data_IF_762321708453
#
_entry.id   IF_762321708453
#
_cell.length_a   1.000
_cell.length_b   1.000
_cell.length_c   1.000
_cell.angle_alpha   90.00
_cell.angle_beta   90.00
_cell.angle_gamma   90.00
#
_symmetry.space_group_name_H-M   'P 1'
#
loop_
_entity.id
_entity.type
_entity.pdbx_description
1 polymer ?
#
# COMPACT_ATOMS: atom_id res chain seq x y z
N UNK A 1 3.94 -24.19 5.70
CA UNK A 1 4.88 -22.91 6.52
C UNK A 1 5.80 -24.12 7.73
N UNK A 2 6.54 -23.43 7.74
CA UNK A 2 7.94 -24.42 8.68
C UNK A 2 7.17 -24.30 10.38
N UNK A 3 7.65 -25.20 10.89
CA UNK A 3 7.09 -25.67 12.10
C UNK A 3 7.52 -24.56 12.95
N UNK A 4 6.46 -24.47 14.12
CA UNK A 4 6.78 -23.82 15.49
C UNK A 4 7.26 -24.71 16.10
N UNK A 5 8.15 -25.43 16.43
CA UNK A 5 8.54 -25.70 18.02
C UNK A 5 7.90 -25.17 19.33
N UNK A 6 7.44 -25.16 20.44
CA UNK A 6 6.44 -25.01 21.21
C UNK A 6 6.18 -23.46 21.38
N UNK A 7 5.24 -23.14 21.95
CA UNK A 7 5.78 -21.23 23.00
C UNK A 7 6.81 -21.88 24.52
N UNK A 8 8.02 -21.81 24.10
CA UNK A 8 9.05 -22.48 25.33
C UNK A 8 9.28 -21.54 25.76
N UNK A 9 9.59 -21.50 27.11
CA UNK A 9 10.13 -19.88 27.66
C UNK A 9 11.21 -19.57 26.80
N UNK A 10 10.56 -18.24 26.84
CA UNK A 10 11.78 -16.96 26.28
C UNK A 10 11.51 -16.91 24.95
N UNK A 11 10.09 -16.93 24.42
CA UNK A 11 9.97 -16.18 22.88
C UNK A 11 8.28 -15.34 23.41
N UNK A 12 8.96 -13.92 23.38
CA UNK A 12 7.78 -12.67 23.86
C UNK A 12 7.07 -12.19 22.12
N UNK A 13 6.48 -11.65 22.65
CA UNK A 13 5.27 -11.51 21.37
C UNK A 13 5.42 -9.85 21.17
N UNK A 14 6.75 -9.65 21.99
CA UNK A 14 6.70 -8.18 21.61
C UNK A 14 7.42 -7.30 20.41
N UNK A 15 8.00 -8.19 19.58
CA UNK A 15 8.77 -8.30 18.16
C UNK A 15 7.55 -8.17 16.75
N UNK A 16 6.36 -7.77 16.99
CA UNK A 16 5.43 -8.12 16.14
C UNK A 16 5.65 -8.66 14.70
N UNK A 17 6.36 -10.37 14.62
CA UNK A 17 6.61 -11.19 13.68
C UNK A 17 4.95 -12.42 13.75
N UNK A 18 4.68 -12.16 12.49
CA UNK A 18 3.76 -12.63 11.89
C UNK A 18 3.63 -14.24 11.17
N UNK A 19 4.06 -15.03 12.51
CA UNK A 19 4.20 -16.70 12.08
C UNK A 19 3.37 -17.21 13.26
N UNK A 20 3.05 -16.99 14.53
CA UNK A 20 2.84 -17.71 15.95
C UNK A 20 1.62 -17.18 16.03
N UNK A 21 0.73 -18.30 16.81
CA UNK A 21 -0.57 -18.14 17.63
C UNK A 21 -0.67 -17.18 18.54
N UNK A 22 -1.43 -16.47 18.51
CA UNK A 22 -2.00 -15.37 19.90
C UNK A 22 -2.83 -16.70 21.08
N UNK A 23 -2.41 -16.38 21.93
CA UNK A 23 -3.25 -16.92 23.12
C UNK A 23 -4.49 -16.49 23.45
N UNK A 24 -4.33 -14.76 23.15
CA UNK A 24 -5.48 -14.02 23.30
C UNK A 24 -6.33 -13.65 21.94
N UNK A 25 -7.39 -13.82 21.88
CA UNK A 25 -7.81 -12.90 20.33
C UNK A 25 -7.60 -11.35 20.72
N UNK A 26 -7.32 -10.85 19.61
CA UNK A 26 -6.85 -9.61 19.20
C UNK A 26 -7.92 -9.20 18.41
N UNK A 27 -8.20 -7.66 18.03
CA UNK A 27 -9.02 -6.86 16.98
C UNK A 27 -8.41 -7.78 15.48
N UNK A 28 -8.73 -7.94 14.49
CA UNK A 28 -8.93 -8.82 12.87
C UNK A 28 -8.26 -10.31 13.23
N UNK A 29 -7.76 -10.71 14.71
CA UNK A 29 -7.22 -12.35 14.75
C UNK A 29 -8.88 -13.39 14.40
N UNK A 30 -8.37 -13.81 13.71
CA UNK A 30 -9.63 -15.84 14.05
C UNK A 30 -8.89 -16.60 14.62
N UNK A 31 -9.75 -17.35 15.60
CA UNK A 31 -9.54 -18.75 15.57
C UNK A 31 -8.94 -19.41 14.73
N UNK A 32 -7.34 -20.39 14.86
CA UNK A 32 -7.14 -21.24 13.54
C UNK A 32 -6.84 -22.46 14.00
N UNK A 33 -6.83 -23.42 13.42
CA UNK A 33 -6.27 -24.98 13.88
C UNK A 33 -5.37 -24.92 13.47
N UNK A 34 -4.53 -26.65 13.99
CA UNK A 34 -3.67 -26.79 14.17
C UNK A 34 -3.59 -28.14 13.49
N UNK A 35 -2.70 -28.81 12.33
CA UNK A 35 -2.63 -29.87 11.73
C UNK A 35 -0.72 -30.58 12.29
N UNK A 36 -1.04 -31.12 12.81
CA UNK A 36 0.50 -32.09 13.41
C UNK A 36 0.92 -33.38 12.52
N UNK A 37 2.16 -33.03 12.22
CA UNK A 37 2.57 -34.15 11.20
C UNK A 37 3.50 -35.21 12.53
N UNK A 38 3.42 -35.60 13.53
CA UNK A 38 4.14 -36.00 14.82
C UNK A 38 5.47 -37.07 14.45
N UNK A 39 5.54 -37.67 12.82
CA UNK A 39 6.95 -38.50 12.42
C UNK A 39 7.88 -37.06 11.99
N UNK A 40 7.36 -36.09 11.26
CA UNK A 40 8.31 -34.87 10.77
C UNK A 40 8.32 -34.10 11.77
N UNK A 41 7.79 -33.64 12.66
CA UNK A 41 7.49 -32.69 13.30
C UNK A 41 6.98 -31.40 13.20
N UNK A 42 6.15 -31.69 12.12
CA UNK A 42 5.81 -30.15 11.07
C UNK A 42 4.38 -29.93 11.64
N UNK A 43 4.05 -28.89 11.77
CA UNK A 43 2.78 -27.64 12.03
C UNK A 43 1.98 -27.24 10.61
N UNK A 44 1.03 -27.49 10.49
CA UNK A 44 0.37 -26.55 9.71
C UNK A 44 -0.83 -25.83 10.24
N UNK A 45 -0.79 -24.50 10.06
CA UNK A 45 -2.23 -23.51 10.78
C UNK A 45 -3.31 -23.95 9.50
N UNK A 46 -4.55 -23.48 10.15
CA UNK A 46 -6.15 -23.36 8.75
C UNK A 46 -6.57 -22.29 9.69
N UNK A 47 -7.26 -21.57 8.98
CA UNK A 47 -8.68 -20.67 8.84
C UNK A 47 -9.75 -21.51 8.91
N UNK A 48 -10.95 -20.98 9.65
CA UNK A 48 -11.74 -21.83 9.82
C UNK A 48 -12.73 -21.89 8.66
N UNK A 49 -12.22 -22.00 7.27
CA UNK A 49 -12.69 -22.57 5.97
C UNK A 49 -12.10 -23.63 5.97
N UNK A 50 -12.30 -25.20 6.51
CA UNK A 50 -11.33 -26.64 6.50
C UNK A 50 -10.85 -26.48 5.32
N UNK A 51 -9.64 -27.10 5.50
CA UNK A 51 -9.00 -28.12 4.07
C UNK A 51 -10.29 -29.61 4.57
N UNK A 52 -11.16 -29.25 3.53
CA UNK A 52 -12.36 -30.31 3.49
C UNK A 52 -11.43 -31.90 3.08
N UNK A 53 -11.35 -32.43 3.66
CA UNK A 53 -10.26 -33.64 3.54
C UNK A 53 -8.72 -34.48 4.60
N UNK A 54 -8.67 -35.46 4.27
CA UNK A 54 -7.18 -35.47 5.60
C UNK A 54 -6.28 -35.21 4.43
N UNK A 55 -5.25 -34.59 5.10
CA UNK A 55 -4.42 -34.17 4.88
C UNK A 55 -2.80 -35.68 5.00
N UNK A 56 -2.18 -35.92 3.99
CA UNK A 56 -1.42 -36.79 4.24
C UNK A 56 -0.60 -36.87 5.10
N UNK A 57 0.03 -37.50 6.41
CA UNK A 57 0.68 -37.88 7.56
C UNK A 57 0.72 -36.21 8.17
N UNK A 58 -0.63 -35.83 8.25
CA UNK A 58 -1.38 -34.68 8.95
C UNK A 58 -2.27 -34.66 9.76
N UNK A 59 -2.53 -35.28 10.87
CA UNK A 59 -3.56 -34.95 11.79
C UNK A 59 -4.22 -33.87 12.59
N UNK A 60 -5.26 -33.04 12.09
CA UNK A 60 -5.79 -32.35 12.83
C UNK A 60 -5.89 -32.43 14.58
N UNK A 61 -5.29 -31.04 15.01
CA UNK A 61 -5.54 -31.22 16.57
C UNK A 61 -6.97 -30.22 16.53
N UNK A 62 -7.53 -31.22 17.60
CA UNK A 62 -8.89 -31.05 18.34
C UNK A 62 -9.07 -29.97 19.69
N UNK A 63 -7.79 -29.74 20.02
CA UNK A 63 -7.96 -28.82 21.05
C UNK A 63 -7.87 -27.01 20.52
N UNK A 64 -8.15 -26.35 21.24
CA UNK A 64 -8.29 -24.85 20.86
C UNK A 64 -6.28 -24.57 20.49
N UNK A 65 -5.84 -24.08 19.38
CA UNK A 65 -4.45 -24.04 19.00
C UNK A 65 -4.23 -22.35 19.42
N UNK A 66 -4.91 -21.14 19.05
CA UNK A 66 -4.60 -19.94 19.05
C UNK A 66 -5.68 -18.87 18.19
N UNK A 67 -5.22 -18.12 18.09
CA UNK A 67 -6.07 -16.63 17.25
C UNK A 67 -4.42 -16.45 16.49
N UNK A 68 -4.75 -16.58 14.79
CA UNK A 68 -3.75 -15.34 14.58
C UNK A 68 -5.02 -14.97 12.71
N UNK A 69 -4.10 -13.79 12.27
CA UNK A 69 -4.91 -13.17 11.46
C UNK A 69 -4.98 -13.79 9.82
N UNK A 70 -5.76 -14.13 9.43
CA UNK A 70 -6.27 -14.47 8.36
C UNK A 70 -5.09 -13.84 6.93
N UNK A 71 -4.66 -15.06 6.59
CA UNK A 71 -3.63 -15.19 5.97
C UNK A 71 -4.01 -15.62 4.36
N UNK A 72 -4.20 -15.39 3.40
CA UNK A 72 -4.39 -15.12 1.95
C UNK A 72 -3.68 -16.39 0.94
N UNK A 73 -3.09 -17.44 1.96
CA UNK A 73 -2.26 -18.27 0.95
C UNK A 73 -1.84 -17.82 -0.40
N UNK A 74 -1.40 -18.57 -1.12
CA UNK A 74 -0.86 -17.99 -2.59
C UNK A 74 -1.55 -17.09 -3.20
N UNK A 75 -2.85 -16.87 -2.89
CA UNK A 75 -3.85 -15.85 -3.27
C UNK A 75 -3.23 -14.40 -3.21
N UNK A 76 -2.97 -13.50 -4.37
CA UNK A 76 -3.08 -12.37 -4.50
C UNK A 76 -3.58 -11.61 -4.49
N UNK A 77 -4.91 -12.02 -4.63
CA UNK A 77 -6.35 -11.05 -4.24
C UNK A 77 -7.23 -11.87 -2.88
N UNK A 78 -8.05 -11.56 -2.08
CA UNK A 78 -8.80 -11.60 -1.48
C UNK A 78 -10.13 -10.95 -1.59
N UNK A 79 -11.18 -11.70 -1.27
CA UNK A 79 -12.15 -10.72 -0.82
C UNK A 79 -12.34 -11.26 0.96
N UNK A 80 -13.28 -9.84 1.33
CA UNK A 80 -13.94 -9.59 2.40
C UNK A 80 -14.89 -10.59 2.56
N UNK A 81 -14.69 -12.06 3.59
CA UNK A 81 -16.32 -12.73 3.64
C UNK A 81 -17.95 -11.91 4.07
N UNK A 82 -18.56 -12.10 3.04
CA UNK A 82 -19.83 -11.23 3.55
C UNK A 82 -20.14 -10.24 2.68
N UNK A 83 -19.27 -9.70 1.41
CA UNK A 83 -19.62 -8.53 0.29
C UNK A 83 -19.89 -9.35 -0.76
N UNK A 84 -20.84 -8.72 -1.20
CA UNK A 84 -20.87 -8.93 -2.72
C UNK A 84 -19.81 -7.73 -3.76
N UNK A 85 -19.25 -9.31 -3.92
CA UNK A 85 -18.35 -8.48 -5.93
C UNK A 85 -16.60 -9.21 -4.84
N UNK A 86 -15.82 -8.39 -5.47
CA UNK A 86 -14.24 -8.08 -5.08
C UNK A 86 -14.94 -6.70 -4.58
N UNK A 87 -15.23 -6.66 -3.60
CA UNK A 87 -15.48 -5.39 -2.71
C UNK A 87 -14.68 -3.95 -3.18
N UNK A 88 -16.22 -3.68 -4.56
CA UNK A 88 -16.21 -2.49 -4.77
C UNK A 88 -17.16 -1.71 -3.88
N UNK A 89 -16.10 -0.69 -3.97
CA UNK A 89 -16.95 0.90 -3.23
C UNK A 89 -16.87 1.29 -4.05
N UNK A 90 -17.62 2.87 -3.97
CA UNK A 90 -17.51 3.58 -4.96
C UNK A 90 -18.61 4.71 -5.00
N UNK A 91 -18.37 6.25 -5.37
CA UNK A 91 -19.35 6.88 -5.89
C UNK A 91 -20.33 6.52 -7.23
N UNK A 92 -20.89 7.84 -7.49
CA UNK A 92 -21.76 7.92 -8.55
C UNK A 92 -20.70 7.62 -10.01
N UNK A 93 -19.99 7.67 -10.09
CA UNK A 93 -18.55 7.66 -10.99
C UNK A 93 -17.20 6.95 -11.13
N UNK A 94 -16.87 7.02 -9.61
CA UNK A 94 -15.87 6.10 -9.57
C UNK A 94 -16.06 5.05 -8.88
N UNK A 95 -15.14 3.83 -9.07
CA UNK A 95 -15.00 2.75 -8.60
C UNK A 95 -14.06 2.34 -8.44
N UNK A 96 -14.01 1.60 -6.97
CA UNK A 96 -12.86 0.93 -6.31
C UNK A 96 -12.54 -0.09 -5.72
N UNK A 97 -11.79 -1.04 -5.96
CA UNK A 97 -11.65 -2.56 -5.73
C UNK A 97 -10.43 -1.98 -3.67
N UNK A 98 -10.91 -2.99 -2.79
CA UNK A 98 -9.46 -3.01 -1.94
C UNK A 98 -9.21 -4.48 -1.67
N UNK A 99 -8.35 -4.61 -1.32
CA UNK A 99 -7.57 -6.71 -1.27
C UNK A 99 -7.89 -6.57 0.22
N UNK A 100 -8.09 -7.40 0.95
CA UNK A 100 -8.09 -8.24 1.64
C UNK A 100 -6.95 -8.70 2.58
N UNK A 101 -6.46 -9.99 1.12
CA UNK A 101 -5.19 -9.85 1.28
C UNK A 101 -3.89 -9.34 1.83
N UNK A 102 -3.93 -7.68 1.96
CA UNK A 102 -3.04 -6.60 1.34
C UNK A 102 -3.70 -5.35 2.50
N UNK A 103 -3.79 -5.65 3.52
CA UNK A 103 -4.12 -4.17 4.10
C UNK A 103 -5.31 -3.77 3.57
N UNK A 104 -5.70 -4.19 3.36
CA UNK A 104 -7.39 -3.28 2.22
C UNK A 104 -6.56 -2.60 1.45
N UNK A 105 -5.76 -2.21 0.82
CA UNK A 105 -4.63 -1.73 -0.25
C UNK A 105 -5.36 -1.55 -1.42
N UNK A 106 -5.59 -0.35 -2.18
CA UNK A 106 -6.65 -0.40 -3.29
C UNK A 106 -6.01 -1.01 -4.57
N UNK A 107 -6.61 -1.89 -5.41
CA UNK A 107 -5.96 -2.82 -6.14
C UNK A 107 -6.37 -2.58 -7.57
N UNK A 108 -7.40 -1.82 -7.76
CA UNK A 108 -8.44 -0.82 -8.58
C UNK A 108 -9.38 0.06 -8.27
N UNK A 109 -9.04 1.15 -9.75
CA UNK A 109 -9.44 2.37 -9.59
C UNK A 109 -10.49 2.31 -10.79
N UNK A 110 -11.59 2.42 -11.24
CA UNK A 110 -12.20 2.67 -12.50
C UNK A 110 -13.22 4.39 -12.43
N UNK A 111 -12.87 4.76 -13.63
CA UNK A 111 -13.38 5.66 -13.80
C UNK A 111 -14.02 5.88 -15.38
N UNK A 112 -15.30 5.82 -15.96
CA UNK A 112 -15.55 6.27 -17.48
C UNK A 112 -15.31 4.76 -17.97
N UNK A 113 -15.28 3.37 -17.11
CA UNK A 113 -14.84 2.28 -17.91
C UNK A 113 -13.40 2.20 -17.98
N UNK A 114 -12.86 2.97 -17.95
CA UNK A 114 -10.83 2.99 -17.66
C UNK A 114 -10.61 2.81 -16.24
N UNK A 115 -9.67 1.77 -16.10
CA UNK A 115 -8.92 0.48 -14.95
C UNK A 115 -7.39 1.72 -14.85
N UNK A 116 -7.29 2.46 -13.64
CA UNK A 116 -6.48 3.03 -13.63
C UNK A 116 -4.67 2.56 -13.01
N UNK A 117 -4.83 1.45 -12.19
CA UNK A 117 -3.83 1.13 -10.97
C UNK A 117 -3.43 -0.13 -11.72
N UNK A 118 -1.53 -0.04 -11.61
CA UNK A 118 -1.01 -1.29 -11.99
C UNK A 118 -1.06 -2.06 -10.66
N UNK A 119 -1.31 -3.23 -10.65
CA UNK A 119 -1.53 -4.08 -9.15
C UNK A 119 -0.61 -5.63 -10.16
N UNK A 120 0.57 -5.49 -10.36
CA UNK A 120 1.21 -6.45 -10.39
C UNK A 120 1.68 -7.09 -9.35
N UNK A 121 2.03 -6.60 -7.93
CA UNK A 121 2.47 -7.05 -6.90
C UNK A 121 1.71 -5.75 -5.83
N UNK A 122 2.01 -6.34 -4.18
CA UNK A 122 1.34 -5.71 -3.45
C UNK A 122 2.10 -3.98 -3.21
N UNK A 123 3.70 -3.76 -3.57
CA UNK A 123 3.90 -2.59 -3.65
C UNK A 123 3.45 -1.69 -5.01
N UNK A 124 2.79 -1.95 -5.64
CA UNK A 124 2.22 -1.20 -6.80
C UNK A 124 0.05 -1.29 -6.65
N UNK A 125 0.07 -0.29 -5.56
CA UNK A 125 -1.12 -0.69 -5.28
C UNK A 125 -1.72 0.79 -4.93
N UNK A 126 -2.37 1.75 -4.34
CA UNK A 126 -3.04 2.97 -4.11
C UNK A 126 -3.25 2.48 -2.47
N UNK A 127 -2.26 2.84 -1.65
CA UNK A 127 -1.76 2.59 -0.15
C UNK A 127 -1.09 4.00 0.27
N UNK A 128 -0.82 3.41 1.69
CA UNK A 128 -0.02 4.37 2.44
C UNK A 128 1.30 3.20 3.01
N UNK A 129 2.21 4.25 2.99
CA UNK A 129 3.49 3.79 3.79
C UNK A 129 4.28 4.86 4.63
N UNK A 130 4.85 4.48 5.38
CA UNK A 130 5.75 5.69 6.24
C UNK A 130 6.84 5.04 6.86
N UNK A 131 8.07 6.28 5.92
CA UNK A 131 9.36 5.60 5.92
C UNK A 131 10.34 6.30 7.08
N UNK A 132 11.25 5.65 7.80
CA UNK A 132 12.10 6.22 8.33
C UNK A 132 13.21 7.30 7.48
N UNK A 133 13.15 8.58 7.55
CA UNK A 133 14.09 9.53 6.55
C UNK A 133 15.61 8.90 6.31
N UNK A 134 15.91 8.32 7.68
CA UNK A 134 17.26 8.18 7.64
C UNK A 134 17.26 6.83 7.12
N UNK A 135 16.57 5.61 6.90
CA UNK A 135 16.44 4.46 7.03
C UNK A 135 16.47 4.05 5.61
N UNK A 136 16.03 4.92 4.92
CA UNK A 136 15.73 5.08 3.59
C UNK A 136 16.62 5.63 2.44
N UNK A 137 17.89 6.00 3.20
CA UNK A 137 19.30 6.78 2.26
C UNK A 137 19.70 5.77 1.53
N UNK A 138 19.69 5.75 0.41
CA UNK A 138 19.99 4.62 -0.44
C UNK A 138 18.99 3.23 -1.22
N UNK A 139 19.72 2.45 -1.60
CA UNK A 139 18.95 1.40 -1.74
C UNK A 139 18.68 0.36 -0.20
N UNK A 140 18.32 0.99 0.65
CA UNK A 140 17.90 0.26 2.02
C UNK A 140 16.51 0.90 2.52
N UNK A 141 15.51 0.59 2.59
CA UNK A 141 14.74 0.84 3.13
C UNK A 141 13.55 0.01 4.33
N UNK A 142 14.87 -0.37 5.19
CA UNK A 142 14.32 -1.41 6.34
C UNK A 142 13.46 -0.82 7.10
N UNK A 143 13.55 0.31 7.57
CA UNK A 143 12.15 0.59 8.56
C UNK A 143 11.00 1.62 7.68
N UNK A 144 10.31 0.85 7.02
CA UNK A 144 9.14 1.21 6.40
C UNK A 144 8.24 0.30 6.00
N UNK A 145 7.22 0.74 7.32
CA UNK A 145 6.05 0.42 7.35
C UNK A 145 5.12 0.33 6.09
N UNK A 146 4.40 -0.57 5.33
CA UNK A 146 3.57 -0.79 3.90
C UNK A 146 2.47 -1.31 4.24
N UNK A 147 1.14 -0.14 3.78
CA UNK A 147 0.00 -0.81 3.93
C UNK A 147 -0.27 -2.52 3.10
N UNK A 148 0.05 -2.35 2.20
CA UNK A 148 0.13 -3.14 0.84
C UNK A 148 0.32 -4.84 1.52
N UNK A 149 1.43 -4.46 1.94
CA UNK A 149 2.88 -5.95 2.36
C UNK A 149 3.91 -5.41 2.43
N UNK A 150 5.05 -6.19 2.73
CA UNK A 150 6.40 -6.45 2.40
C UNK A 150 7.09 -6.87 1.13
N UNK A 151 8.53 -6.42 0.70
CA UNK A 151 8.60 -6.86 -0.19
C UNK A 151 8.53 -8.61 -0.71
N UNK A 152 8.25 -9.43 0.17
CA UNK A 152 7.69 -10.86 -0.24
C UNK A 152 6.84 -10.94 -0.74
N UNK A 153 5.72 -10.00 -1.05
CA UNK A 153 4.19 -9.73 -0.99
C UNK A 153 3.92 -10.46 -2.37
N UNK A 154 2.85 -10.09 -2.83
CA UNK A 154 2.14 -10.99 -3.75
C UNK A 154 3.24 -10.99 -5.36
N UNK A 155 3.46 -12.25 -5.72
CA UNK A 155 4.53 -12.06 -6.83
C UNK A 155 4.03 -12.87 -7.99
N UNK A 156 3.16 -12.64 -9.10
CA UNK A 156 2.31 -13.34 -10.15
C UNK A 156 3.14 -14.02 -10.64
N UNK A 157 3.05 -14.92 -10.91
CA UNK A 157 3.92 -15.78 -11.85
C UNK A 157 3.79 -15.52 -12.90
N UNK A 158 5.59 -15.27 -13.28
CA UNK A 158 6.26 -15.11 -14.70
C UNK A 158 7.59 -15.66 -14.48
N UNK A 159 7.96 -15.86 -15.86
CA UNK A 159 9.51 -16.85 -16.61
C UNK A 159 10.50 -16.60 -15.43
N UNK A 160 10.38 -15.89 -14.32
CA UNK A 160 11.66 -15.26 -13.86
C UNK A 160 11.51 -15.68 -12.37
N UNK A 161 10.10 -16.30 -11.81
CA UNK A 161 9.70 -16.93 -10.92
C UNK A 161 8.77 -17.93 -10.69
N UNK A 162 9.85 -19.13 -10.52
CA UNK A 162 9.52 -20.44 -11.11
C UNK A 162 7.96 -20.66 -9.72
N UNK A 163 7.03 -21.33 -10.05
CA UNK A 163 5.73 -21.54 -9.03
C UNK A 163 5.61 -21.79 -7.56
N UNK A 164 6.99 -21.67 -6.81
CA UNK A 164 7.45 -22.03 -5.67
C UNK A 164 7.03 -21.06 -5.05
N UNK A 165 7.09 -19.65 -5.32
CA UNK A 165 6.86 -18.29 -4.68
C UNK A 165 5.55 -18.05 -4.21
N UNK A 166 4.85 -18.68 -5.23
CA UNK A 166 3.06 -18.13 -5.05
C UNK A 166 3.11 -18.49 -3.47
N UNK A 167 3.61 -18.90 -3.00
CA UNK A 167 3.16 -19.64 -1.27
C UNK A 167 3.55 -18.20 -0.63
N UNK A 168 3.95 -17.23 -1.14
CA UNK A 168 5.16 -16.17 -0.62
C UNK A 168 3.83 -14.97 -0.28
N UNK A 169 2.77 -14.73 -0.70
CA UNK A 169 2.48 -13.90 -0.43
C UNK A 169 2.06 -12.96 0.81
N UNK A 170 2.94 -12.19 1.00
CA UNK A 170 3.20 -11.42 2.67
C UNK A 170 2.18 -9.79 2.23
N UNK A 171 0.85 -10.15 2.23
CA UNK A 171 0.35 -9.11 2.49
C UNK A 171 0.03 -8.70 3.97
N UNK A 172 -0.58 -7.45 4.38
CA UNK A 172 -0.66 -6.94 5.71
C UNK A 172 -1.62 -7.88 6.55
N UNK A 173 -1.89 -7.63 7.15
CA UNK A 173 -3.56 -8.27 8.04
C UNK A 173 -4.33 -6.86 8.29
N UNK A 174 -5.33 -7.25 7.53
CA UNK A 174 -6.63 -6.34 7.85
C UNK A 174 -7.17 -6.51 8.90
N UNK A 175 -7.34 -5.61 9.62
CA UNK A 175 -7.90 -5.12 10.96
C UNK A 175 -9.76 -5.21 10.55
N UNK A 176 -10.18 -4.15 9.86
CA UNK A 176 -11.59 -4.04 9.25
C UNK A 176 -11.71 -3.49 8.09
N UNK A 177 -12.70 -3.57 7.53
CA UNK A 177 -13.20 -2.97 6.81
C UNK A 177 -14.63 -2.75 6.61
N UNK A 178 -14.95 -2.05 5.60
CA UNK A 178 -16.12 -1.44 5.62
C UNK A 178 -16.57 -0.87 4.07
N UNK A 179 -17.72 -0.88 3.38
CA UNK A 179 -18.03 0.42 2.11
C UNK A 179 -19.67 0.28 2.51
N UNK A 180 -20.15 1.29 2.89
CA UNK A 180 -21.34 1.91 3.22
C UNK A 180 -21.81 3.22 2.59
N UNK A 181 -22.93 3.66 2.18
CA UNK A 181 -22.84 5.01 2.03
C UNK A 181 -22.04 6.25 1.00
N UNK A 182 -21.60 5.49 -0.13
CA UNK A 182 -20.15 6.15 -0.57
C UNK A 182 -19.15 6.25 0.06
N UNK A 183 -18.84 5.66 1.26
CA UNK A 183 -17.67 5.81 2.38
C UNK A 183 -17.24 4.48 2.55
N UNK A 184 -15.83 4.63 1.89
CA UNK A 184 -14.81 2.93 2.34
C UNK A 184 -14.40 3.61 3.51
N UNK A 185 -14.18 2.42 4.34
CA UNK A 185 -13.47 2.40 5.70
C UNK A 185 -12.15 1.39 5.61
N UNK A 186 -10.91 1.34 5.71
CA UNK A 186 -10.21 0.29 6.27
C UNK A 186 -9.19 0.71 7.43
N UNK A 187 -8.59 -0.56 7.99
CA UNK A 187 -7.19 -0.36 8.99
C UNK A 187 -7.09 -1.71 8.82
N UNK A 188 -5.62 -1.74 9.04
CA UNK A 188 -4.30 -2.48 9.01
C UNK A 188 -3.66 -2.37 10.06
N UNK A 189 -2.65 -3.51 10.12
CA UNK A 189 -1.20 -3.89 10.93
C UNK A 189 -0.42 -3.89 9.73
N UNK A 190 0.51 -2.63 9.20
CA UNK A 190 1.05 -2.64 8.12
C UNK A 190 2.18 -3.84 8.72
N UNK A 191 2.88 -4.19 7.03
CA UNK A 191 4.15 -4.89 7.51
C UNK A 191 5.45 -4.40 7.30
N UNK A 192 6.40 -4.16 7.66
CA UNK A 192 7.62 -3.66 7.88
C UNK A 192 8.47 -4.04 6.24
N UNK A 193 8.57 -3.57 5.34
CA UNK A 193 9.20 -3.72 3.77
C UNK A 193 10.24 -5.24 4.15
N UNK A 194 11.18 -4.30 4.88
CA UNK A 194 12.56 -5.20 4.41
C UNK A 194 13.53 -5.41 5.76
N UNK A 195 12.24 -6.18 6.69
CA UNK A 195 12.83 -5.84 8.30
C UNK A 195 14.27 -6.67 8.57
N UNK A 196 14.90 -7.29 8.16
CA UNK A 196 16.32 -8.28 7.64
C UNK A 196 17.51 -7.46 7.49
N UNK A 197 16.85 -5.93 7.12
CA UNK A 197 18.24 -5.31 7.08
C UNK A 197 18.11 -4.14 8.06
N UNK A 198 17.19 -4.26 9.53
CA UNK A 198 17.27 -4.07 10.56
C UNK A 198 18.28 -4.52 11.77
N UNK A 199 19.28 -5.86 10.97
CA UNK A 199 19.67 -6.57 11.87
C UNK A 199 21.31 -6.38 12.11
N UNK A 200 21.85 -6.33 13.18
CA UNK A 200 21.50 -7.25 14.07
C UNK A 200 20.71 -6.75 14.95
N UNK A 201 20.36 -4.85 14.69
CA UNK A 201 19.62 -4.68 16.51
C UNK A 201 18.41 -4.42 16.48
N UNK A 202 17.47 -4.91 15.27
CA UNK A 202 16.67 -4.62 15.53
C UNK A 202 15.31 -5.71 14.90
N UNK A 203 15.22 -6.33 14.09
CA UNK A 203 13.86 -7.53 14.02
C UNK A 203 14.58 -8.44 13.41
N UNK A 204 14.59 -9.78 13.93
CA UNK A 204 14.33 -11.75 13.17
C UNK A 204 13.53 -11.62 12.46
N UNK A 205 13.58 -10.54 11.49
CA UNK A 205 12.18 -10.63 10.51
C UNK A 205 12.79 -11.39 9.20
N UNK A 206 12.10 -11.67 8.34
CA UNK A 206 12.74 -12.35 6.65
C UNK A 206 11.68 -12.61 5.79
N UNK A 207 12.04 -13.62 5.01
CA UNK A 207 10.95 -14.42 4.38
C UNK A 207 10.10 -15.35 3.96
N UNK A 208 10.55 -15.69 6.01
CA UNK A 208 9.77 -16.98 6.52
C UNK A 208 9.16 -16.24 7.72
N UNK A 209 9.46 -14.95 7.79
CA UNK A 209 9.31 -14.59 9.27
C UNK A 209 8.68 -12.69 9.07
N UNK A 210 7.95 -12.71 8.67
CA UNK A 210 7.02 -11.20 8.12
C UNK A 210 7.16 -10.60 9.73
N UNK A 211 7.20 -8.92 9.38
CA UNK A 211 7.13 -8.31 10.55
C UNK A 211 6.31 -7.33 10.53
N UNK A 212 5.05 -7.06 11.85
CA UNK A 212 4.33 -6.41 11.86
C UNK A 212 4.78 -5.11 12.37
N UNK A 213 4.86 -3.85 11.67
CA UNK A 213 4.81 -2.80 12.88
C UNK A 213 3.55 -2.58 13.95
N UNK A 214 4.19 -2.22 15.24
CA UNK A 214 2.93 -1.96 16.04
C UNK A 214 1.97 -0.97 16.24
N UNK A 215 2.29 0.41 15.06
CA UNK A 215 1.32 1.10 14.74
C UNK A 215 -0.10 0.34 13.98
N UNK A 216 -0.81 1.53 13.43
CA UNK A 216 -2.04 1.38 12.43
C UNK A 216 -2.04 1.67 11.77
N UNK A 217 -2.04 1.87 10.06
CA UNK A 217 -2.84 2.47 8.82
C UNK A 217 -4.51 2.22 8.91
N UNK A 218 -5.38 3.43 8.70
CA UNK A 218 -7.03 3.33 8.48
C UNK A 218 -6.55 4.29 7.68
N UNK A 219 -7.68 4.08 6.46
CA UNK A 219 -7.79 5.24 5.39
C UNK A 219 -9.47 4.81 5.44
N UNK A 220 -9.99 6.40 5.33
CA UNK A 220 -11.55 7.16 4.54
C UNK A 220 -11.29 7.49 3.49
N UNK A 221 -12.27 7.04 2.66
CA UNK A 221 -12.60 7.21 1.20
C UNK A 221 -13.78 7.72 1.08
N UNK A 222 -14.32 9.29 1.09
CA UNK A 222 -15.18 9.89 0.85
C UNK A 222 -15.10 10.07 -1.04
N UNK A 223 -16.38 8.60 -1.26
CA UNK A 223 -16.34 9.12 -2.60
C UNK A 223 -17.52 10.30 -2.98
N UNK A 224 -17.80 10.96 -4.37
CA UNK A 224 -18.22 12.28 -4.29
C UNK A 224 -18.35 13.36 -3.28
N UNK A 225 -17.05 13.87 -3.06
CA UNK A 225 -16.91 14.38 -1.74
C UNK A 225 -17.35 15.77 -2.61
N UNK A 226 -18.48 16.49 -1.31
CA UNK A 226 -19.01 17.55 -1.34
C UNK A 226 -19.84 17.76 -3.06
N UNK A 227 -20.65 16.52 -2.83
CA UNK A 227 -21.74 16.23 -4.50
C UNK A 227 -20.82 15.90 -5.49
N UNK A 228 -19.51 15.90 -5.74
CA UNK A 228 -18.52 16.23 -6.71
C UNK A 228 -17.94 14.68 -6.95
N UNK A 229 -18.97 14.23 -8.21
CA UNK A 229 -18.36 12.94 -8.61
C UNK A 229 -16.86 12.36 -8.98
N UNK A 230 -16.11 13.46 -9.54
CA UNK A 230 -14.78 13.41 -9.54
C UNK A 230 -13.92 13.13 -8.14
N UNK A 231 -14.17 13.93 -7.36
CA UNK A 231 -13.41 13.72 -5.90
C UNK A 231 -13.60 12.83 -5.19
N UNK A 232 -12.41 11.97 -4.73
CA UNK A 232 -12.44 11.01 -3.52
C UNK A 232 -11.35 11.71 -2.20
N UNK A 233 -12.30 12.30 -1.35
CA UNK A 233 -11.34 12.45 -0.46
C UNK A 233 -10.92 11.38 0.30
N UNK A 234 -9.32 11.40 0.60
CA UNK A 234 -8.74 10.03 0.91
C UNK A 234 -8.21 10.79 2.12
N UNK A 235 -8.94 10.37 3.32
CA UNK A 235 -8.18 10.71 5.19
C UNK A 235 -7.63 9.29 5.32
N UNK A 236 -6.03 9.55 5.38
CA UNK A 236 -5.30 8.69 6.04
C UNK A 236 -5.11 8.99 7.59
N UNK A 237 -5.18 8.04 8.24
CA UNK A 237 -4.60 7.92 10.06
C UNK A 237 -4.05 7.10 9.95
N UNK A 238 -2.47 7.49 10.51
CA UNK A 238 -1.11 6.56 11.14
C UNK A 238 -1.56 6.80 12.84
N UNK A 239 -1.62 5.62 13.17
CA UNK A 239 -1.25 5.81 14.63
C UNK A 239 0.18 5.12 15.17
N UNK A 240 0.52 6.07 16.11
CA UNK A 240 1.88 5.81 16.39
C UNK A 240 1.95 5.03 17.83
N UNK A 241 2.22 4.06 18.01
CA UNK A 241 2.03 3.49 19.64
C UNK A 241 2.53 4.33 20.59
N UNK A 242 4.11 4.78 20.37
CA UNK A 242 5.09 5.43 21.21
C UNK A 242 5.57 6.80 20.24
N UNK A 243 6.07 7.94 20.97
CA UNK A 243 6.50 8.87 19.96
C UNK A 243 7.79 8.30 19.88
N UNK A 244 7.72 9.15 18.59
CA UNK A 244 9.24 8.82 17.07
C UNK A 244 9.41 9.86 17.23
N UNK A 245 10.81 10.10 17.91
CA UNK A 245 12.26 11.46 17.68
C UNK A 245 12.86 11.38 15.74
N UNK A 246 12.79 10.31 15.28
CA UNK A 246 13.44 10.49 14.14
C UNK A 246 12.27 11.00 13.09
N UNK A 247 12.94 11.63 12.05
CA UNK A 247 12.37 12.33 11.07
C UNK A 247 11.61 11.37 9.99
N UNK A 248 10.27 11.14 10.19
CA UNK A 248 9.14 9.95 9.40
C UNK A 248 8.69 11.04 8.35
N UNK A 249 9.03 9.97 6.81
CA UNK A 249 8.23 10.26 5.80
C UNK A 249 6.84 9.57 5.49
N UNK A 250 5.30 10.44 5.75
CA UNK A 250 4.39 9.30 5.05
C UNK A 250 4.42 9.96 3.83
N UNK A 251 4.41 8.71 3.38
CA UNK A 251 4.13 8.66 1.40
C UNK A 251 2.20 8.11 1.46
N UNK A 252 1.66 8.96 1.34
CA UNK A 252 -0.07 8.73 1.51
C UNK A 252 -0.68 10.06 1.07
N UNK A 253 -1.39 9.79 -0.36
CA UNK A 253 -1.42 8.33 -1.23
C UNK A 253 -0.25 7.91 -1.98
N UNK A 254 0.20 7.20 -1.83
CA UNK A 254 0.95 6.46 -2.61
C UNK A 254 0.24 5.79 -4.26
N UNK A 255 0.36 6.26 -5.23
CA UNK A 255 -0.01 5.71 -6.35
C UNK A 255 0.11 5.17 -7.44
N UNK A 256 0.40 3.68 -7.53
CA UNK A 256 1.06 3.25 -8.93
C UNK A 256 -0.15 3.05 -9.94
N UNK A 257 -0.06 3.13 -11.51
CA UNK A 257 -0.43 3.67 -12.58
C UNK A 257 -0.11 2.75 -13.87
N UNK A 258 -0.87 2.08 -14.51
CA UNK A 258 -0.76 1.34 -15.68
C UNK A 258 0.60 2.35 -16.29
N UNK A 259 0.78 1.29 -17.54
CA UNK A 259 2.03 2.50 -17.97
C UNK A 259 1.42 3.53 -19.10
N UNK A 260 0.17 3.52 -19.35
CA UNK A 260 -0.68 4.18 -20.59
C UNK A 260 -0.65 5.55 -19.97
N UNK A 261 -0.81 6.16 -18.84
CA UNK A 261 -0.49 7.24 -17.85
C UNK A 261 0.98 7.93 -18.28
N UNK A 262 1.23 8.29 -19.28
CA UNK A 262 2.79 8.79 -19.48
C UNK A 262 2.78 10.10 -19.51
N UNK A 263 1.95 11.19 -19.60
CA UNK A 263 1.97 12.41 -19.53
C UNK A 263 1.84 12.96 -18.35
N UNK A 264 2.62 13.95 -17.25
CA UNK A 264 2.59 13.98 -15.97
C UNK A 264 2.12 15.87 -16.21
N UNK A 265 1.66 16.21 -15.02
CA UNK A 265 1.05 17.82 -14.68
C UNK A 265 1.97 18.12 -13.46
N UNK A 266 2.12 19.52 -13.28
CA UNK A 266 2.03 19.83 -11.73
C UNK A 266 1.08 20.70 -11.53
N UNK A 267 0.43 20.84 -10.65
CA UNK A 267 -1.02 21.43 -10.45
C UNK A 267 -0.30 23.12 -9.25
N UNK A 268 -0.48 24.46 -9.69
CA UNK A 268 0.21 25.01 -8.71
C UNK A 268 -0.51 26.44 -9.12
N UNK A 269 -1.75 26.60 -7.98
CA UNK A 269 -1.73 28.11 -7.63
C UNK A 269 -2.99 28.31 -9.33
N UNK A 270 -3.69 27.50 -9.64
CA UNK A 270 -4.78 27.66 -10.53
C UNK A 270 -4.09 26.91 -11.89
N UNK A 271 -2.71 26.58 -11.94
CA UNK A 271 -2.40 26.58 -13.48
C UNK A 271 -1.71 25.14 -13.29
N UNK A 272 -1.79 24.28 -14.72
CA UNK A 272 -1.37 23.18 -14.94
C UNK A 272 -0.17 23.41 -15.45
N UNK A 273 0.95 22.80 -14.85
CA UNK A 273 1.94 22.69 -16.02
C UNK A 273 2.98 21.46 -16.42
N UNK A 274 2.57 21.13 -17.88
CA UNK A 274 3.04 19.98 -18.07
C UNK A 274 4.75 19.67 -17.62
N UNK A 275 5.17 18.86 -17.08
CA UNK A 275 6.28 18.43 -16.33
C UNK A 275 7.66 18.37 -17.88
N UNK A 276 8.18 19.16 -17.28
CA UNK A 276 8.92 19.04 -18.79
C UNK A 276 9.36 20.58 -19.00
N UNK A 277 8.48 22.08 -18.95
CA UNK A 277 8.71 22.90 -19.42
C UNK A 277 9.44 24.10 -17.96
N UNK A 278 10.60 24.57 -17.90
CA UNK A 278 11.16 25.18 -16.82
C UNK A 278 10.28 26.35 -16.19
N UNK A 279 10.33 26.43 -14.99
CA UNK A 279 10.62 27.30 -14.35
C UNK A 279 10.78 26.91 -12.82
N UNK A 280 12.35 26.75 -12.56
CA UNK A 280 12.27 26.88 -10.82
C UNK A 280 12.42 25.13 -10.50
N UNK A 281 13.46 24.63 -11.63
CA UNK A 281 14.84 23.70 -10.83
C UNK A 281 13.59 22.20 -10.79
N UNK A 282 12.85 21.66 -11.35
CA UNK A 282 12.37 20.28 -11.77
C UNK A 282 12.80 20.03 -13.38
N UNK A 283 14.00 19.35 -13.51
CA UNK A 283 14.20 19.20 -14.81
C UNK A 283 13.81 18.08 -15.39
N UNK A 284 12.99 18.15 -16.33
CA UNK A 284 12.68 17.65 -17.93
C UNK A 284 11.55 16.29 -18.06
N UNK A 285 11.51 16.00 -18.82
CA UNK A 285 11.50 14.76 -19.43
C UNK A 285 12.42 14.07 -18.80
N UNK A 286 12.10 12.79 -17.92
CA UNK A 286 13.18 11.57 -17.53
C UNK A 286 14.34 11.47 -18.54
N UNK A 287 15.38 12.58 -17.42
CA UNK A 287 16.84 12.67 -19.00
C UNK A 287 17.43 11.44 -18.35
N UNK A 288 17.21 11.20 -19.98
CA UNK A 288 18.07 9.24 -20.16
C UNK A 288 19.88 10.28 -19.92
N UNK A 289 20.00 11.15 -19.59
CA UNK A 289 21.85 11.65 -19.38
C UNK A 289 21.83 11.99 -17.72
N UNK A 290 20.67 12.22 -17.01
CA UNK A 290 20.84 11.81 -15.27
C UNK A 290 21.41 10.53 -14.83
N UNK A 291 22.78 10.58 -14.43
CA UNK A 291 22.95 9.28 -13.79
C UNK A 291 22.12 8.92 -12.54
N UNK A 292 21.01 8.17 -12.78
CA UNK A 292 20.39 7.42 -11.50
C UNK A 292 21.52 6.28 -11.42
N UNK A 293 21.91 6.21 -9.86
CA UNK A 293 22.99 5.11 -9.85
C UNK A 293 22.02 3.57 -10.02
N UNK A 294 20.52 4.17 -10.23
CA UNK A 294 19.81 2.69 -10.16
C UNK A 294 18.83 2.82 -11.53
N UNK A 295 19.20 2.62 -12.56
CA UNK A 295 18.14 2.39 -13.87
C UNK A 295 16.88 2.10 -13.66
N UNK A 296 16.51 1.64 -12.49
CA UNK A 296 15.14 1.09 -12.51
C UNK A 296 13.95 2.18 -12.02
N UNK A 297 14.45 3.13 -10.93
CA UNK A 297 13.45 4.09 -10.59
C UNK A 297 13.86 5.73 -11.30
N UNK A 298 13.44 6.30 -11.96
CA UNK A 298 13.59 7.53 -12.41
C UNK A 298 12.05 8.60 -11.82
N UNK A 299 12.23 8.92 -10.71
CA UNK A 299 11.44 9.69 -10.03
C UNK A 299 11.71 11.28 -10.05
N UNK A 300 11.27 11.91 -10.16
CA UNK A 300 10.76 13.26 -10.31
C UNK A 300 10.59 13.86 -8.67
N UNK A 301 11.06 14.05 -7.96
CA UNK A 301 10.90 14.67 -6.45
C UNK A 301 10.54 15.99 -6.77
N UNK A 302 9.38 16.23 -7.03
CA UNK A 302 8.80 17.87 -7.30
C UNK A 302 9.11 18.60 -6.08
N UNK A 303 10.59 19.19 -5.94
CA UNK A 303 10.83 19.82 -4.51
C UNK A 303 10.29 21.09 -4.95
N UNK A 304 10.22 21.98 -4.14
CA UNK A 304 9.30 23.22 -4.45
C UNK A 304 8.05 23.62 -4.22
N UNK A 305 7.74 24.79 -3.83
CA UNK A 305 6.49 25.16 -3.62
C UNK A 305 5.38 24.64 -4.58
N UNK A 306 5.19 23.16 -4.89
CA UNK A 306 3.69 23.18 -5.15
C UNK A 306 2.59 23.22 -4.63
N UNK A 307 2.22 24.05 -4.36
CA UNK A 307 1.02 24.90 -3.75
C UNK A 307 0.16 24.07 -4.36
N UNK A 308 -0.43 23.00 -4.52
CA UNK A 308 -1.54 22.24 -5.00
C UNK A 308 -1.50 20.66 -5.61
N UNK A 309 -0.60 20.08 -6.17
CA UNK A 309 -0.74 18.84 -6.83
C UNK A 309 0.38 18.11 -7.54
N UNK A 310 0.05 17.05 -7.83
CA UNK A 310 0.46 16.35 -9.56
C UNK A 310 -0.20 15.64 -10.20
N UNK A 311 -0.39 15.23 -11.35
CA UNK A 311 -1.36 14.75 -12.16
C UNK A 311 -0.80 13.85 -13.20
N UNK A 312 -1.49 12.71 -13.35
CA UNK A 312 -0.74 11.88 -14.51
C UNK A 312 -2.09 11.64 -15.56
N UNK A 313 -1.56 11.66 -17.03
CA UNK A 313 -2.65 11.73 -17.92
C UNK A 313 -2.28 10.83 -18.67
N UNK A 314 -3.23 9.96 -19.30
CA UNK A 314 -3.09 9.15 -20.54
C UNK A 314 -2.74 9.90 -22.35
N UNK A 315 -2.56 9.55 -23.00
CA UNK A 315 -1.64 10.36 -24.13
C UNK A 315 -2.64 11.45 -24.91
N UNK A 316 -3.80 10.90 -24.54
CA UNK A 316 -5.16 11.76 -24.90
C UNK A 316 -5.22 13.09 -24.03
N UNK A 317 -5.22 13.09 -22.77
CA UNK A 317 -5.69 13.56 -21.86
C UNK A 317 -6.90 13.38 -21.65
N UNK A 318 -7.64 12.49 -21.95
CA UNK A 318 -9.09 12.20 -21.65
C UNK A 318 -9.08 11.50 -20.19
N UNK A 319 -7.98 10.67 -19.91
CA UNK A 319 -8.33 9.70 -18.70
C UNK A 319 -6.86 9.85 -17.49
N UNK A 320 -7.22 10.91 -16.52
CA UNK A 320 -6.09 11.55 -15.50
C UNK A 320 -6.43 11.18 -14.52
N UNK A 321 -5.47 10.82 -13.09
CA UNK A 321 -5.23 10.57 -11.57
C UNK A 321 -4.83 12.15 -11.29
N UNK A 322 -5.19 12.70 -10.23
CA UNK A 322 -4.37 13.76 -10.02
C UNK A 322 -4.45 13.68 -8.35
N UNK A 323 -3.72 13.83 -8.15
CA UNK A 323 -3.66 14.07 -6.37
C UNK A 323 -3.36 15.12 -5.91
N UNK A 324 -4.52 15.99 -5.32
CA UNK A 324 -4.26 17.18 -4.18
C UNK A 324 -4.35 17.19 -3.19
N UNK A 325 -3.36 17.99 -2.49
CA UNK A 325 -2.94 18.38 -0.98
C UNK A 325 -2.34 19.84 -0.84
N UNK A 326 -3.13 20.49 0.22
CA UNK A 326 -3.01 21.48 0.50
C UNK A 326 -2.02 21.40 1.78
N UNK A 327 -1.17 22.30 1.65
CA UNK A 327 0.03 22.41 2.55
C UNK A 327 -0.24 22.80 3.81
N UNK A 328 0.45 21.82 4.37
CA UNK A 328 0.05 21.65 6.19
C UNK A 328 1.47 22.10 6.86
N UNK A 329 1.92 23.00 7.14
CA UNK A 329 2.80 23.58 8.05
C UNK A 329 4.44 24.01 7.35
N UNK A 330 4.39 24.14 6.14
CA UNK A 330 5.91 23.80 5.78
C UNK A 330 6.37 22.52 4.84
N UNK A 331 6.01 21.77 4.38
CA UNK A 331 6.59 20.67 4.08
C UNK A 331 5.55 19.65 3.55
N UNK A 332 4.87 19.79 2.22
CA UNK A 332 4.41 18.73 1.68
C UNK A 332 5.07 18.78 0.62
N UNK A 333 5.72 17.59 -0.32
CA UNK A 333 6.49 17.19 -1.06
C UNK A 333 5.46 16.52 -2.15
N UNK A 334 5.47 16.59 -3.27
CA UNK A 334 5.20 15.59 -4.51
C UNK A 334 5.60 15.06 -5.03
N UNK A 335 5.61 13.59 -5.49
CA UNK A 335 6.45 12.70 -6.19
C UNK A 335 6.29 12.19 -7.65
N UNK A 336 6.21 12.32 -8.69
CA UNK A 336 6.23 11.59 -9.91
C UNK A 336 7.04 10.83 -10.59
N UNK A 337 6.89 9.29 -10.31
CA UNK A 337 7.90 8.29 -10.95
C UNK A 337 7.51 7.47 -12.24
N UNK A 338 8.63 7.15 -13.21
CA UNK A 338 8.61 6.37 -13.99
C UNK A 338 9.51 4.99 -13.41
N UNK A 339 8.58 3.98 -12.64
CA UNK A 339 9.67 2.31 -12.76
C UNK A 339 9.73 1.86 -13.60
N UNK A 340 10.76 1.61 -14.55
CA UNK A 340 11.04 1.29 -15.43
C UNK A 340 12.09 0.04 -14.93
N UNK A 341 11.48 -1.25 -14.69
CA UNK A 341 11.95 -2.46 -14.70
C UNK A 341 12.12 -3.34 -15.89
N UNK A 342 12.89 -3.95 -16.36
CA UNK A 342 13.29 -4.33 -17.27
C UNK A 342 12.15 -5.65 -18.18
N UNK A 343 11.03 -5.20 -17.62
CA UNK A 343 10.13 -6.89 -17.70
C UNK A 343 8.75 -6.70 -19.25
N UNK A 344 7.84 -7.51 -18.67
CA UNK A 344 6.36 -7.75 -19.49
C UNK A 344 5.51 -7.10 -18.73
N UNK A 345 4.43 -6.40 -20.17
CA UNK A 345 3.14 -5.87 -20.32
C UNK A 345 3.03 -4.52 -19.66
N UNK A 346 1.94 -3.89 -19.60
CA UNK A 346 1.89 -2.41 -19.12
C UNK A 346 0.32 -2.17 -18.43
N UNK A 347 -0.85 -3.26 -18.80
CA UNK A 347 -1.72 -3.49 -18.14
C UNK A 347 -1.83 -3.68 -16.94
N UNK A 348 -2.90 -3.83 -16.07
CA UNK A 348 -3.06 -3.58 -14.72
C UNK A 348 -2.05 -4.58 -13.88
N UNK A 349 -1.90 -5.92 -14.81
CA UNK A 349 -0.46 -6.87 -13.77
C UNK A 349 0.42 -7.16 -14.73
N UNK A 350 0.84 -5.85 -15.65
CA UNK A 350 2.24 -5.59 -16.34
C UNK A 350 3.08 -4.66 -15.39
N UNK A 351 4.71 -5.46 -15.54
CA UNK A 351 5.74 -4.69 -14.73
C UNK A 351 5.78 -3.66 -14.84
N UNK A 352 5.55 -2.84 -15.72
CA UNK A 352 5.55 -1.65 -16.32
C UNK A 352 4.96 -0.35 -15.60
N UNK A 353 5.11 0.43 -14.73
CA UNK A 353 4.49 1.26 -13.85
C UNK A 353 4.97 3.12 -13.81
N UNK A 354 3.82 3.63 -13.43
CA UNK A 354 3.78 4.98 -13.54
C UNK A 354 2.98 5.43 -12.04
N UNK A 355 3.87 6.25 -11.48
CA UNK A 355 3.59 6.26 -10.07
C UNK A 355 3.32 8.02 -9.65
N UNK A 356 2.77 8.41 -9.20
CA UNK A 356 2.62 9.74 -8.34
C UNK A 356 2.31 9.47 -6.78
N UNK A 357 2.59 10.53 -5.68
CA UNK A 357 3.07 10.63 -4.33
C UNK A 357 2.90 11.65 -3.69
N UNK A 358 2.01 11.65 -2.31
CA UNK A 358 2.62 12.81 -1.42
C UNK A 358 3.55 12.46 -0.53
N UNK A 359 4.29 12.94 -0.01
CA UNK A 359 5.33 12.79 1.08
C UNK A 359 5.15 14.01 2.10
N UNK A 360 4.83 13.87 3.22
CA UNK A 360 4.73 14.68 4.37
C UNK A 360 5.80 13.77 5.20
N UNK A 361 6.33 15.87 5.61
CA UNK A 361 7.80 14.91 6.19
C UNK A 361 7.37 15.51 7.72
N UNK A 362 7.79 14.86 8.87
CA UNK A 362 7.33 15.03 10.08
C UNK A 362 8.44 14.90 11.28
N UNK A 363 9.09 15.91 12.04
CA UNK A 363 9.64 15.59 13.12
C UNK A 363 9.34 16.42 14.16
N UNK A 364 9.56 16.44 15.82
CA UNK A 364 8.88 14.64 15.71
C UNK A 364 7.22 14.31 15.97
N UNK A 365 7.29 13.48 16.00
CA UNK A 365 6.38 12.43 16.02
C UNK A 365 5.40 12.16 17.43
N UNK A 366 4.83 12.79 18.07
CA UNK A 366 3.83 12.09 19.37
C UNK A 366 3.02 11.30 18.73
N UNK A 367 3.11 10.52 19.95
CA UNK A 367 2.33 8.90 20.50
C UNK A 367 0.99 9.73 19.64
N UNK A 368 -0.01 8.79 19.22
CA UNK A 368 -1.39 9.61 19.06
C UNK A 368 -1.48 8.98 17.61
N UNK A 369 -2.39 9.58 16.78
CA UNK A 369 -3.16 9.87 15.63
C UNK A 369 -2.53 11.00 14.92
N UNK A 370 -1.79 10.34 13.75
CA UNK A 370 -1.13 11.73 12.74
C UNK A 370 -2.36 11.53 11.93
N UNK A 371 -2.84 12.49 11.10
CA UNK A 371 -4.43 12.48 10.52
C UNK A 371 -3.85 13.12 9.08
N UNK A 372 -3.38 12.88 7.79
CA UNK A 372 -3.66 13.04 6.86
C UNK A 372 -4.57 13.45 5.70
N UNK A 373 -5.01 14.54 5.09
CA UNK A 373 -6.30 14.37 4.02
C UNK A 373 -5.49 14.87 2.39
N UNK A 374 -5.86 14.11 1.84
CA UNK A 374 -5.37 13.92 0.67
C UNK A 374 -6.77 14.18 -0.43
N UNK A 375 -6.60 14.46 -1.54
CA UNK A 375 -7.75 14.11 -2.72
C UNK A 375 -7.15 13.59 -3.94
N UNK A 376 -8.02 13.08 -4.30
CA UNK A 376 -7.97 12.11 -5.24
C UNK A 376 -8.97 12.37 -6.27
N UNK A 377 -8.25 13.06 -7.67
CA UNK A 377 -9.32 13.87 -8.79
C UNK A 377 -8.91 12.81 -10.00
N UNK A 378 -9.94 12.71 -10.31
CA UNK A 378 -10.53 11.86 -12.02
C UNK A 378 -10.87 12.29 -12.79
N UNK A 379 -10.77 12.48 -13.81
CA UNK A 379 -11.30 13.06 -15.03
C UNK A 379 -10.27 13.08 -16.26
N UNK A 380 -11.07 14.10 -17.44
CA UNK A 380 -9.81 14.53 -18.37
C UNK A 380 -9.19 15.54 -17.84
N UNK A 381 -7.76 16.10 -18.48
CA UNK A 381 -7.37 16.83 -17.51
C UNK A 381 -7.78 18.33 -17.06
N UNK A 382 -8.91 18.65 -18.37
CA UNK A 382 -9.49 20.00 -17.77
C UNK A 382 -10.13 19.76 -16.62
N UNK A 383 -10.96 18.54 -16.69
CA UNK A 383 -12.08 18.52 -15.47
C UNK A 383 -10.93 18.25 -14.43
N UNK A 384 -9.48 17.62 -14.12
CA UNK A 384 -8.73 17.22 -12.89
C UNK A 384 -8.12 18.80 -12.42
N UNK A 385 -8.02 20.17 -13.48
CA UNK A 385 -7.44 21.13 -13.43
C UNK A 385 -9.13 22.25 -12.48
N UNK A 386 -10.19 21.63 -13.10
CA UNK A 386 -11.11 22.76 -12.69
C UNK A 386 -11.89 22.07 -11.03
N UNK A 387 -11.85 20.77 -10.66
CA UNK A 387 -11.87 20.30 -9.49
C UNK A 387 -10.94 20.08 -8.61
N UNK A 388 -9.34 20.28 -8.76
CA UNK A 388 -8.13 20.86 -8.19
C UNK A 388 -8.69 22.75 -8.29
N UNK A 389 -8.75 23.48 -8.49
CA UNK A 389 -9.22 25.03 -8.66
C UNK A 389 -10.06 24.62 -7.39
N UNK A 390 -10.99 24.22 -7.67
CA UNK A 390 -12.36 24.39 -6.51
C UNK A 390 -12.00 23.77 -5.16
N UNK A 391 -10.87 22.53 -5.30
CA UNK A 391 -10.29 22.00 -3.71
C UNK A 391 -9.90 23.60 -2.94
N UNK A 392 -8.79 23.87 -4.04
CA UNK A 392 -7.94 25.50 -3.36
C UNK A 392 -9.08 26.74 -3.40
N UNK A 393 -9.89 26.81 -4.11
CA UNK A 393 -10.41 27.99 -3.88
C UNK A 393 -11.52 27.82 -2.31
N UNK A 394 -12.20 26.44 -2.02
CA UNK A 394 -12.51 26.22 -0.78
C UNK A 394 -11.94 26.04 -0.04
N UNK A 395 -10.65 25.91 0.38
CA UNK A 395 -9.48 25.93 1.23
C UNK A 395 -9.71 24.47 1.97
N UNK A 396 -9.92 23.05 0.89
CA UNK A 396 -9.76 21.74 1.19
C UNK A 396 -8.33 21.52 1.58
#
# INVERSE_FOLDING_TARGET
MIAEVPSAIGYTNDQGIMGCPYTTQTNGTQRIWRWWDSLNTNHLTDFPKPVSGSIPGFVKDINFFGYAFPRYKAYCEAKFNGSPGLDSCGGTQITVGTNAAAGGAIFTLTWNGKQFINSHDYGRQIQIADNSVSSCSGNNCADNPTEAGDKWGCNRTNTDNPPHLAWRAHGSPTISSSCSNKILNTSTYPLQWEPQLLAPNGFLGGEDNPVRWLGTFSKKLTFDFQTRPNIIQYQTTIKYPTAENQTRQQVTPAVYLTEEFIKAYKYEGGTVYQAGVPRGALSGNLDSSIPTTDPSYNCLGVTGLVAGGVIRCNTTNSHCLGIYQKHINGHTNHGICKTMPLGRGTGQYGWQTRSLATFNTKNPIPAGNLIIKSYLVVGSLTTVQTEMDWLRVNNY
#
